data_IF_369257170166
#
_entry.id   IF_369257170166
#
_cell.length_a   1.000
_cell.length_b   1.000
_cell.length_c   1.000
_cell.angle_alpha   90.00
_cell.angle_beta   90.00
_cell.angle_gamma   90.00
#
_symmetry.space_group_name_H-M   'P 1'
#
loop_
_entity.id
_entity.type
_entity.pdbx_description
1 polymer ?
#
# COMPACT_ATOMS: atom_id res chain seq x y z
N UNK A 1 -17.04 -13.54 -15.49
CA UNK A 1 -16.08 -13.56 -14.39
C UNK A 1 -16.40 -12.57 -13.09
N UNK A 2 -16.34 -13.35 -12.30
CA UNK A 2 -16.87 -13.32 -10.53
C UNK A 2 -15.63 -12.89 -10.06
N UNK A 3 -15.54 -11.26 -9.48
CA UNK A 3 -15.03 -11.24 -8.40
C UNK A 3 -15.07 -11.81 -7.45
N UNK A 4 -14.29 -12.49 -6.72
CA UNK A 4 -14.20 -12.63 -5.13
C UNK A 4 -13.94 -12.17 -3.96
N UNK A 5 -12.52 -11.61 -4.43
CA UNK A 5 -11.61 -10.60 -3.43
C UNK A 5 -11.54 -10.06 -3.57
N UNK A 6 -11.14 -8.86 -2.83
CA UNK A 6 -10.64 -7.40 -3.37
C UNK A 6 -9.16 -7.02 -2.22
N UNK A 7 -8.26 -6.65 -2.82
CA UNK A 7 -6.99 -6.87 -1.86
C UNK A 7 -6.02 -5.26 -2.01
N UNK A 8 -7.01 -4.51 -2.17
CA UNK A 8 -6.96 -3.07 -2.07
C UNK A 8 -7.57 -1.97 -1.90
N UNK A 9 -7.95 -2.28 -0.20
CA UNK A 9 -8.58 -1.34 -0.05
C UNK A 9 -7.87 -0.19 1.77
N UNK A 10 -8.66 0.66 1.69
CA UNK A 10 -7.89 2.12 2.54
C UNK A 10 -9.07 2.11 3.99
N UNK A 11 -8.87 2.57 5.06
CA UNK A 11 -9.76 2.71 6.09
C UNK A 11 -8.70 4.67 6.51
N UNK A 12 -9.65 4.85 7.80
CA UNK A 12 -9.25 5.94 8.54
C UNK A 12 -7.81 5.77 9.15
N UNK A 13 -7.33 4.56 8.95
CA UNK A 13 -5.88 4.56 9.38
C UNK A 13 -4.90 5.52 8.49
N UNK A 14 -5.15 5.22 7.26
CA UNK A 14 -5.03 6.25 6.29
C UNK A 14 -5.89 7.22 5.87
N UNK A 15 -6.74 7.30 4.34
CA UNK A 15 -7.13 7.58 3.86
C UNK A 15 -8.79 8.11 3.89
N UNK A 16 -9.14 6.74 4.03
CA UNK A 16 -10.45 6.10 3.26
C UNK A 16 -11.19 6.25 4.45
N UNK A 17 -12.31 6.57 3.82
CA UNK A 17 -13.99 7.18 4.10
C UNK A 17 -14.02 6.24 5.60
N UNK A 18 -14.05 4.72 5.35
CA UNK A 18 -15.12 3.68 6.09
C UNK A 18 -14.37 2.91 6.88
N UNK A 19 -14.84 2.99 7.71
CA UNK A 19 -14.06 1.55 8.64
C UNK A 19 -13.72 0.24 8.42
N UNK A 20 -12.87 -0.33 8.32
CA UNK A 20 -12.52 -2.21 8.46
C UNK A 20 -14.04 -2.86 8.61
N UNK A 21 -14.76 -2.63 9.28
CA UNK A 21 -16.07 -3.40 9.97
C UNK A 21 -17.15 -2.82 8.83
N UNK A 22 -16.98 -1.54 8.49
CA UNK A 22 -17.92 -1.42 6.89
C UNK A 22 -17.32 -1.91 5.69
N UNK A 23 -16.18 -1.42 5.28
CA UNK A 23 -15.39 -2.86 4.38
C UNK A 23 -15.93 -4.02 4.24
N UNK A 24 -15.53 -4.24 5.57
CA UNK A 24 -15.74 -5.94 5.41
C UNK A 24 -17.93 -6.16 5.51
N UNK A 25 -18.03 -5.44 6.14
CA UNK A 25 -19.88 -5.18 5.79
C UNK A 25 -20.19 -5.40 4.21
N UNK A 26 -19.60 -4.79 3.60
CA UNK A 26 -20.07 -4.22 2.28
C UNK A 26 -18.81 -5.57 1.13
N UNK A 27 -17.86 -6.05 1.56
CA UNK A 27 -17.39 -7.06 1.01
C UNK A 27 -18.65 -8.19 1.08
N UNK A 28 -18.82 -8.67 2.37
CA UNK A 28 -20.29 -9.29 2.45
C UNK A 28 -21.88 -9.29 1.45
N UNK A 29 -21.47 -8.27 1.50
CA UNK A 29 -22.91 -6.95 0.93
C UNK A 29 -22.55 -7.94 -0.79
N UNK A 30 -21.34 -8.07 -1.65
CA UNK A 30 -21.06 -7.92 -2.75
C UNK A 30 -20.63 -9.12 -2.68
N UNK A 31 -20.65 -10.41 -2.46
CA UNK A 31 -20.52 -11.78 -1.97
C UNK A 31 -19.07 -11.91 -2.20
N UNK A 32 -18.22 -11.41 -1.65
CA UNK A 32 -16.74 -11.57 -1.86
C UNK A 32 -16.62 -12.13 -0.33
N UNK A 33 -15.48 -12.91 -0.48
CA UNK A 33 -14.49 -14.17 0.34
C UNK A 33 -13.71 -13.77 1.16
N UNK A 34 -13.36 -12.55 0.40
CA UNK A 34 -11.87 -12.09 1.25
C UNK A 34 -11.53 -10.97 0.98
N UNK A 35 -10.94 -10.19 1.60
CA UNK A 35 -10.42 -8.20 1.41
C UNK A 35 -9.28 -8.05 2.37
N UNK A 36 -8.67 -7.57 1.72
CA UNK A 36 -7.32 -7.14 2.56
C UNK A 36 -7.60 -5.34 2.66
N UNK A 37 -7.19 -5.29 4.62
CA UNK A 37 -6.94 -3.81 4.86
C UNK A 37 -5.60 -3.30 4.23
N UNK A 38 -5.41 -2.38 3.20
CA UNK A 38 -4.10 -1.83 2.92
C UNK A 38 -3.61 -0.59 3.16
N UNK A 39 -4.04 -0.30 3.70
CA UNK A 39 -3.52 1.23 4.45
C UNK A 39 -2.27 1.66 4.09
N UNK A 40 -2.10 2.93 3.56
CA UNK A 40 -0.64 3.29 3.03
C UNK A 40 0.64 3.15 4.36
N UNK A 41 1.73 2.87 4.05
CA UNK A 41 3.12 2.41 4.70
C UNK A 41 3.26 3.49 5.52
N UNK A 42 4.26 3.50 6.57
CA UNK A 42 4.52 4.21 7.83
C UNK A 42 5.63 5.69 7.49
N UNK A 43 6.06 6.16 6.17
CA UNK A 43 6.82 6.42 5.42
C UNK A 43 5.98 7.86 5.18
N UNK A 44 4.69 7.32 4.83
CA UNK A 44 3.71 8.73 4.42
C UNK A 44 3.24 9.61 5.61
N UNK A 45 3.83 10.83 5.01
CA UNK A 45 3.89 11.88 5.95
C UNK A 45 2.33 12.41 6.89
N UNK A 46 1.30 12.43 5.77
CA UNK A 46 0.05 12.84 6.54
C UNK A 46 -0.91 11.15 7.04
N UNK A 47 -1.06 10.31 5.45
CA UNK A 47 -1.68 9.45 5.79
C UNK A 47 -1.02 7.82 6.27
N UNK A 48 -0.20 8.01 6.44
CA UNK A 48 0.87 6.88 7.10
C UNK A 48 0.12 5.74 8.15
N UNK A 49 -0.07 4.59 8.03
CA UNK A 49 0.07 3.75 9.23
C UNK A 49 0.57 4.16 10.15
N UNK A 50 0.09 4.27 11.71
CA UNK A 50 1.29 4.57 12.64
C UNK A 50 1.59 3.23 13.41
N UNK A 51 2.68 2.56 13.71
CA UNK A 51 3.22 1.52 14.69
C UNK A 51 2.51 1.67 15.87
N UNK A 52 2.11 2.35 16.29
CA UNK A 52 1.25 2.40 17.82
C UNK A 52 0.33 2.05 17.62
N UNK A 53 -0.58 2.02 16.09
CA UNK A 53 -1.94 1.69 16.15
C UNK A 53 -1.98 0.21 15.57
N UNK A 54 -0.76 -0.65 14.74
CA UNK A 54 -0.90 -2.16 14.56
C UNK A 54 -1.79 -2.92 15.58
N UNK A 55 -1.38 -2.76 16.39
CA UNK A 55 -2.45 -4.32 17.33
C UNK A 55 -4.10 -3.88 17.15
N UNK A 56 -3.89 -2.90 17.40
CA UNK A 56 -5.62 -2.21 17.47
C UNK A 56 -5.92 -2.52 15.72
N UNK A 57 -5.31 -2.03 14.67
CA UNK A 57 -5.80 -2.36 13.18
C UNK A 57 -5.99 -4.19 13.14
N UNK A 58 -5.01 -4.73 13.69
CA UNK A 58 -5.19 -5.92 13.65
C UNK A 58 -6.17 -6.89 14.45
N UNK A 59 -6.96 -6.11 15.51
CA UNK A 59 -7.80 -6.73 16.73
C UNK A 59 -8.93 -6.27 15.53
N UNK A 60 -9.45 -5.07 15.11
CA UNK A 60 -9.94 -4.59 14.75
C UNK A 60 -10.94 -5.31 13.19
N UNK A 61 -9.38 -5.95 12.35
CA UNK A 61 -9.60 -6.64 10.85
C UNK A 61 -10.04 -7.99 11.61
N UNK A 62 -9.70 -8.59 12.64
CA UNK A 62 -10.17 -9.77 13.73
C UNK A 62 -11.64 -9.79 13.67
N UNK A 63 -11.77 -8.31 14.38
CA UNK A 63 -13.66 -8.72 14.84
C UNK A 63 -14.33 -8.84 13.55
N UNK A 64 -13.76 -7.84 12.42
CA UNK A 64 -14.91 -7.66 11.54
C UNK A 64 -14.86 -8.73 10.52
N UNK A 65 -13.95 -9.81 10.54
CA UNK A 65 -13.53 -11.10 9.95
C UNK A 65 -14.37 -12.07 10.68
N UNK A 66 -14.68 -11.68 12.32
CA UNK A 66 -15.22 -13.08 12.94
C UNK A 66 -16.92 -12.99 12.92
N UNK A 67 -17.79 -11.25 12.79
CA UNK A 67 -18.67 -10.42 12.53
C UNK A 67 -19.13 -10.85 11.16
N UNK A 68 -18.53 -11.02 9.84
CA UNK A 68 -19.24 -11.16 9.14
C UNK A 68 -19.10 -12.30 7.93
N UNK A 69 -17.98 -12.82 8.69
CA UNK A 69 -17.72 -14.21 7.65
C UNK A 69 -16.85 -13.89 6.40
N UNK A 70 -16.28 -12.86 6.58
CA UNK A 70 -15.75 -12.60 5.36
C UNK A 70 -14.23 -12.71 5.58
N UNK A 71 -13.40 -13.68 4.95
CA UNK A 71 -11.97 -13.39 5.23
C UNK A 71 -11.27 -11.79 5.24
N UNK A 72 -10.87 -11.29 6.49
CA UNK A 72 -10.28 -10.26 5.99
C UNK A 72 -8.77 -10.41 6.69
N UNK A 73 -7.90 -10.25 5.61
CA UNK A 73 -6.77 -9.88 5.58
C UNK A 73 -5.98 -8.22 6.52
N UNK A 74 -5.06 -9.15 7.38
CA UNK A 74 -4.17 -7.62 7.80
C UNK A 74 -3.22 -7.28 6.67
N UNK A 75 -3.36 -6.20 6.44
CA UNK A 75 -2.45 -5.66 4.90
C UNK A 75 -1.91 -3.88 4.91
N UNK A 76 -0.44 -4.24 4.23
CA UNK A 76 -0.12 -2.64 4.13
C UNK A 76 0.04 -2.64 2.47
N UNK A 77 0.15 -0.97 2.28
CA UNK A 77 1.28 -0.41 0.83
C UNK A 77 1.46 0.35 1.15
N UNK A 78 3.11 -0.62 1.20
CA UNK A 78 4.32 -0.12 1.71
C UNK A 78 4.62 1.18 0.60
N UNK A 79 5.06 2.00 1.10
CA UNK A 79 5.66 3.14 0.12
C UNK A 79 7.17 2.98 -0.11
N UNK A 80 7.18 3.22 -1.73
CA UNK A 80 8.47 2.91 -2.31
C UNK A 80 9.42 3.98 -1.61
N UNK A 81 10.86 3.94 -1.12
CA UNK A 81 11.27 5.02 -0.87
C UNK A 81 12.59 5.59 -2.10
N UNK A 82 12.70 5.17 -2.48
CA UNK A 82 13.21 5.48 -3.93
C UNK A 82 14.06 4.34 -5.17
N UNK A 83 14.76 4.63 -5.88
CA UNK A 83 15.16 4.05 -7.02
C UNK A 83 16.04 2.51 -6.31
N UNK A 84 16.40 2.46 -4.90
CA UNK A 84 17.31 1.32 -4.68
C UNK A 84 16.30 0.19 -4.23
N UNK A 85 14.93 0.53 -4.25
CA UNK A 85 13.58 -0.91 -4.25
C UNK A 85 13.89 -1.01 -2.29
N UNK A 86 14.63 -0.08 -1.91
CA UNK A 86 13.72 0.30 -0.16
C UNK A 86 12.25 0.32 -0.48
N UNK A 87 11.59 -0.10 0.92
CA UNK A 87 10.22 0.43 1.63
C UNK A 87 10.18 1.11 2.49
N UNK A 88 8.94 1.21 3.35
CA UNK A 88 8.97 1.72 4.60
C UNK A 88 9.06 0.44 5.62
N UNK A 89 9.30 -0.69 5.69
CA UNK A 89 8.56 -1.79 5.81
C UNK A 89 10.01 -2.24 6.50
N UNK A 90 10.10 -3.00 7.76
CA UNK A 90 11.08 -3.47 7.91
C UNK A 90 11.36 -4.81 8.14
N UNK A 91 12.12 -5.79 7.59
CA UNK A 91 12.27 -7.46 8.09
C UNK A 91 11.21 -7.52 9.29
N UNK A 92 11.35 -7.01 10.27
CA UNK A 92 10.49 -7.23 11.58
C UNK A 92 8.96 -6.75 11.53
N UNK A 93 8.65 -6.00 10.36
CA UNK A 93 7.17 -6.16 10.37
C UNK A 93 6.51 -7.01 9.70
N UNK A 94 7.07 -7.99 8.69
CA UNK A 94 6.41 -8.94 7.82
C UNK A 94 5.44 -9.64 8.88
N UNK A 95 5.78 -9.81 9.82
CA UNK A 95 5.22 -10.83 10.80
C UNK A 95 3.67 -10.32 10.94
N UNK A 96 3.78 -9.28 11.24
CA UNK A 96 1.95 -8.04 11.35
C UNK A 96 1.19 -8.47 9.94
N UNK A 97 1.79 -9.05 9.34
CA UNK A 97 0.67 -8.76 8.00
C UNK A 97 0.51 -9.97 7.52
N UNK A 98 -0.78 -10.43 6.60
CA UNK A 98 -1.13 -11.37 5.72
C UNK A 98 -0.52 -11.00 4.28
N UNK A 99 -0.95 -9.42 3.54
CA UNK A 99 -0.38 -9.22 2.39
C UNK A 99 0.39 -7.62 2.27
N UNK A 100 1.16 -7.77 1.54
CA UNK A 100 2.13 -6.10 1.52
C UNK A 100 1.77 -6.02 -0.14
N UNK A 101 1.62 -4.47 -0.41
CA UNK A 101 1.45 -3.83 -1.44
C UNK A 101 2.41 -3.07 -1.67
N UNK A 102 2.63 -2.83 -3.05
CA UNK A 102 4.12 -1.66 -2.85
C UNK A 102 3.82 -0.43 -4.10
N UNK A 103 3.65 0.26 -3.16
CA UNK A 103 3.52 1.46 -4.26
C UNK A 103 4.04 3.20 -4.42
N UNK A 104 4.29 3.49 -5.50
CA UNK A 104 5.18 5.23 -5.37
C UNK A 104 4.15 6.11 -4.76
N UNK A 105 4.30 6.79 -3.76
CA UNK A 105 3.29 7.83 -3.58
C UNK A 105 4.19 9.40 -3.21
N UNK A 106 3.17 10.27 -3.20
CA UNK A 106 4.05 11.78 -2.60
C UNK A 106 4.17 11.83 -1.75
N UNK A 107 4.62 12.58 -1.15
CA UNK A 107 4.48 13.40 0.55
C UNK A 107 5.02 11.88 1.57
N UNK A 108 6.12 11.36 1.34
CA UNK A 108 6.45 10.12 1.85
C UNK A 108 8.32 10.53 2.16
N UNK A 109 8.61 10.01 3.35
CA UNK A 109 9.80 10.32 3.81
C UNK A 109 10.89 9.43 2.34
N UNK A 110 11.72 10.18 1.61
CA UNK A 110 12.15 9.13 0.66
C UNK A 110 13.94 8.94 0.92
N UNK A 111 14.30 8.00 0.48
CA UNK A 111 15.54 7.21 0.87
C UNK A 111 16.23 6.80 -0.43
N UNK A 112 17.91 7.38 -0.63
CA UNK A 112 18.38 7.95 0.11
C UNK A 112 18.18 9.56 0.11
N UNK A 113 18.03 10.66 0.56
CA UNK A 113 17.54 12.19 0.78
C UNK A 113 17.53 12.64 -1.01
N UNK A 114 18.48 12.28 -1.43
CA UNK A 114 19.28 12.73 -3.10
C UNK A 114 17.39 12.45 -3.42
N UNK A 115 16.97 11.42 -3.80
CA UNK A 115 15.39 10.57 -4.31
C UNK A 115 14.68 11.80 -4.10
N UNK A 116 14.61 12.34 -3.29
CA UNK A 116 13.47 13.30 -2.97
C UNK A 116 13.24 14.68 -4.53
N UNK A 117 14.58 15.06 -4.84
CA UNK A 117 14.87 15.71 -5.80
C UNK A 117 14.33 14.87 -7.08
N UNK A 118 15.11 13.79 -7.48
CA UNK A 118 14.74 12.99 -8.70
C UNK A 118 13.42 12.01 -8.86
N UNK A 119 13.75 11.12 -7.75
CA UNK A 119 12.31 10.65 -7.85
C UNK A 119 10.63 11.03 -7.20
N UNK A 120 11.04 11.76 -6.11
CA UNK A 120 9.61 12.11 -5.30
C UNK A 120 9.50 13.22 -6.23
N UNK A 121 10.08 14.46 -6.34
CA UNK A 121 9.47 15.48 -7.10
C UNK A 121 8.74 15.22 -8.63
N UNK A 122 9.71 14.36 -9.22
CA UNK A 122 9.57 13.95 -10.82
C UNK A 122 7.90 13.27 -10.47
N UNK A 123 7.87 12.14 -9.41
CA UNK A 123 6.11 11.39 -9.66
C UNK A 123 5.05 12.55 -9.02
N UNK A 124 5.76 13.47 -7.98
CA UNK A 124 4.72 14.54 -7.37
C UNK A 124 4.34 15.22 -9.18
N UNK A 125 5.13 15.39 -9.90
CA UNK A 125 5.12 16.37 -10.88
C UNK A 125 3.59 15.81 -11.87
N UNK A 126 3.97 14.44 -12.17
CA UNK A 126 2.92 13.56 -12.75
C UNK A 126 1.47 13.55 -12.17
N UNK A 127 1.81 13.32 -10.87
CA UNK A 127 0.50 13.00 -9.75
C UNK A 127 -0.40 14.25 -9.93
N UNK A 128 0.30 15.25 -9.47
CA UNK A 128 -0.46 16.57 -9.17
C UNK A 128 -0.57 17.40 -9.77
N UNK A 129 0.53 18.01 -10.77
CA UNK A 129 0.17 18.80 -11.79
C UNK A 129 0.17 18.26 -13.52
N UNK A 130 -0.53 16.78 -13.37
CA UNK A 130 -0.85 16.18 -14.62
C UNK A 130 -0.21 16.26 -15.68
N UNK A 131 1.50 16.09 -15.32
CA UNK A 131 2.45 16.41 -16.52
C UNK A 131 2.61 14.91 -17.04
N UNK A 132 2.90 14.98 -18.33
CA UNK A 132 3.21 13.50 -18.68
C UNK A 132 4.64 12.71 -18.10
N UNK A 133 4.14 11.39 -18.23
CA UNK A 133 5.37 10.70 -17.74
C UNK A 133 6.82 10.36 -18.35
N UNK A 134 7.62 11.25 -18.14
CA UNK A 134 8.93 11.03 -19.25
C UNK A 134 10.08 9.55 -19.09
N UNK A 135 10.23 9.23 -20.43
CA UNK A 135 11.13 8.02 -20.45
C UNK A 135 12.08 7.60 -18.94
N UNK A 136 12.56 9.01 -19.14
CA UNK A 136 13.40 8.66 -17.50
C UNK A 136 12.80 8.33 -16.43
N UNK A 137 11.69 9.21 -16.03
CA UNK A 137 10.56 9.00 -15.29
C UNK A 137 9.91 7.23 -15.11
N UNK A 138 9.38 6.93 -16.05
CA UNK A 138 9.29 5.71 -16.49
C UNK A 138 10.64 4.25 -16.12
N UNK A 139 11.60 4.82 -16.46
CA UNK A 139 12.65 4.09 -15.81
C UNK A 139 13.05 3.89 -14.31
N UNK A 140 13.23 4.86 -14.07
CA UNK A 140 13.27 5.00 -12.40
C UNK A 140 12.45 4.21 -11.59
N UNK A 141 10.77 4.57 -12.48
CA UNK A 141 9.92 3.75 -11.59
C UNK A 141 10.03 2.01 -11.57
N UNK A 142 10.22 1.80 -12.82
CA UNK A 142 10.62 0.33 -13.42
C UNK A 142 11.72 -0.25 -12.51
N UNK A 143 13.01 0.81 -12.32
CA UNK A 143 14.23 0.35 -11.66
C UNK A 143 13.59 0.39 -10.21
N UNK A 144 12.94 0.97 -10.03
CA UNK A 144 12.41 0.96 -7.98
C UNK A 144 11.89 -0.57 -8.11
N UNK A 145 10.43 -0.92 -8.88
CA UNK A 145 10.03 -1.69 -8.92
C UNK A 145 10.83 -3.47 -8.92
N UNK A 146 11.73 -3.30 -9.89
CA UNK A 146 12.53 -4.24 -10.02
C UNK A 146 13.35 -4.75 -8.92
N UNK A 147 14.29 -3.65 -8.12
CA UNK A 147 14.99 -3.89 -6.90
C UNK A 147 13.94 -4.43 -5.68
N UNK A 148 12.80 -3.71 -5.93
CA UNK A 148 11.75 -3.99 -4.44
C UNK A 148 11.84 -5.41 -4.57
N UNK A 149 11.12 -5.96 -6.12
CA UNK A 149 11.17 -7.91 -6.68
C UNK A 149 12.12 -8.67 -6.07
N UNK A 150 13.21 -8.36 -6.32
CA UNK A 150 14.89 -8.93 -5.80
C UNK A 150 15.14 -8.74 -4.24
N UNK A 151 14.62 -7.82 -3.42
CA UNK A 151 14.97 -7.40 -2.02
C UNK A 151 13.86 -8.23 -1.28
N UNK A 152 12.29 -8.14 -1.85
CA UNK A 152 11.30 -8.05 -0.36
C UNK A 152 10.43 -9.30 -1.20
N UNK A 153 10.35 -9.99 -0.32
CA UNK A 153 9.27 -11.29 -0.32
C UNK A 153 8.01 -10.79 -0.31
N UNK A 154 7.92 -9.79 -1.31
CA UNK A 154 6.01 -9.84 -1.48
C UNK A 154 5.41 -10.29 -1.63
N UNK A 155 4.27 -10.84 -1.21
CA UNK A 155 2.91 -11.81 -1.97
C UNK A 155 2.43 -10.75 -2.92
N UNK A 156 2.20 -10.19 -2.46
CA UNK A 156 1.29 -9.56 -3.85
C UNK A 156 1.75 -7.79 -4.01
N UNK A 157 1.27 -7.22 -5.28
CA UNK A 157 2.19 -6.26 -5.59
C UNK A 157 0.71 -5.50 -6.18
N UNK A 158 0.80 -4.41 -6.60
CA UNK A 158 -0.26 -3.39 -7.22
C UNK A 158 -0.07 -3.58 -8.44
N UNK A 159 -1.33 -3.96 -9.43
CA UNK A 159 -0.76 -3.54 -10.76
C UNK A 159 -1.00 -2.89 -11.09
N UNK A 160 -1.73 -1.36 -10.41
CA UNK A 160 -1.74 -0.55 -11.48
C UNK A 160 -0.58 0.51 -11.75
N UNK A 161 0.39 0.54 -10.77
CA UNK A 161 1.22 0.82 -10.70
C UNK A 161 2.28 0.03 -12.10
N UNK A 162 2.51 -0.92 -12.26
CA UNK A 162 3.20 -1.71 -13.23
C UNK A 162 2.88 -2.03 -14.69
N UNK A 163 1.68 -1.36 -14.86
CA UNK A 163 1.05 -0.69 -16.32
C UNK A 163 1.55 1.05 -16.81
N UNK A 164 2.63 0.22 -17.13
CA UNK A 164 3.27 1.40 -18.40
C UNK A 164 2.88 1.23 -19.63
#
# INVERSE_FOLDING_TARGET
MILTADYHTHTPYSHGKHTIEKNASVAKEKGLKQIAITDHGYSHVVFGLRRRKIERYKAECKAAKEKYGVDVLVGIEANVRGQTGETDLKESDYKDFDVFLCGTHICIWYKPFGDILHFGAKNYSVEKLHLKKSDNLIQMNTKAYVNIIKKEPCRYYDSRQLLV
#
